data_IF_162852585831
#
_entry.id   IF_162852585831
#
_cell.length_a   1.000
_cell.length_b   1.000
_cell.length_c   1.000
_cell.angle_alpha   90.00
_cell.angle_beta   90.00
_cell.angle_gamma   90.00
#
_symmetry.space_group_name_H-M   'P 1'
#
loop_
_entity.id
_entity.type
_entity.pdbx_description
1 polymer ?
#
# COMPACT_ATOMS: atom_id res chain seq x y z
N UNK A 1 31.25 7.08 0.34
CA UNK A 1 30.50 7.62 1.77
C UNK A 1 30.06 9.40 1.53
N UNK A 2 28.82 9.38 2.21
CA UNK A 2 28.47 10.72 2.34
C UNK A 2 29.40 10.98 2.98
N UNK A 3 29.59 12.71 2.74
CA UNK A 3 29.72 13.66 3.50
C UNK A 3 29.43 14.27 5.33
N UNK A 4 30.00 14.07 6.09
CA UNK A 4 29.01 15.03 7.39
C UNK A 4 27.45 15.90 6.94
N UNK A 5 28.11 16.84 6.43
CA UNK A 5 26.81 17.89 5.85
C UNK A 5 25.99 17.02 5.27
N UNK A 6 25.95 16.37 4.24
CA UNK A 6 24.93 15.21 3.78
C UNK A 6 24.09 14.29 4.60
N UNK A 7 24.72 14.07 5.34
CA UNK A 7 24.30 12.82 6.50
C UNK A 7 23.46 13.75 7.29
N UNK A 8 23.83 15.35 7.71
CA UNK A 8 23.08 16.42 8.30
C UNK A 8 21.82 16.69 8.02
N UNK A 9 21.87 16.73 6.38
CA UNK A 9 20.32 17.45 5.68
C UNK A 9 19.86 16.24 5.55
N UNK A 10 19.98 14.85 5.28
CA UNK A 10 19.48 13.71 5.57
C UNK A 10 18.72 13.79 6.93
N UNK A 11 19.48 13.52 7.92
CA UNK A 11 18.45 13.84 9.07
C UNK A 11 17.67 14.74 9.30
N UNK A 12 18.49 15.87 8.73
CA UNK A 12 17.20 17.25 8.87
C UNK A 12 15.86 16.46 8.44
N UNK A 13 16.07 16.03 6.78
CA UNK A 13 14.79 15.70 5.81
C UNK A 13 13.80 14.82 6.91
N UNK A 14 14.60 13.79 7.39
CA UNK A 14 13.71 12.83 8.71
C UNK A 14 13.36 13.38 9.00
N UNK A 15 13.90 14.18 9.79
CA UNK A 15 13.49 14.65 11.39
C UNK A 15 11.58 15.68 10.86
N UNK A 16 12.01 16.21 9.62
CA UNK A 16 11.08 16.92 9.21
C UNK A 16 9.53 16.19 8.77
N UNK A 17 10.40 15.21 8.35
CA UNK A 17 9.06 13.97 7.53
C UNK A 17 8.41 13.41 9.10
N UNK A 18 9.18 12.89 9.85
CA UNK A 18 8.67 12.44 11.86
C UNK A 18 7.60 13.67 12.00
N UNK A 19 8.01 15.23 12.41
CA UNK A 19 7.25 15.74 12.61
C UNK A 19 5.74 15.97 11.72
N UNK A 20 5.95 15.91 10.72
CA UNK A 20 4.60 15.43 9.63
C UNK A 20 3.88 14.20 9.67
N UNK A 21 4.47 13.17 9.99
CA UNK A 21 3.48 11.89 10.63
C UNK A 21 3.13 12.57 12.08
N UNK A 22 3.80 12.87 12.55
CA UNK A 22 3.28 13.65 14.18
C UNK A 22 1.72 14.66 14.33
N UNK A 23 2.08 15.43 13.36
CA UNK A 23 1.05 16.16 13.08
C UNK A 23 -0.20 15.18 12.49
N UNK A 24 -0.24 14.55 11.21
CA UNK A 24 -0.69 13.83 10.67
C UNK A 24 -1.70 12.82 12.05
N UNK A 25 -1.14 12.01 12.35
CA UNK A 25 -1.34 11.69 14.25
C UNK A 25 -2.35 12.34 14.76
N UNK A 26 -1.98 13.40 15.12
CA UNK A 26 -2.50 14.74 15.85
C UNK A 26 -4.29 15.07 15.25
N UNK A 27 -4.20 14.60 13.85
CA UNK A 27 -5.27 14.70 13.26
C UNK A 27 -5.98 14.22 12.65
N UNK A 28 -5.72 13.22 12.95
CA UNK A 28 -6.60 11.73 13.16
C UNK A 28 -6.99 11.16 14.28
N UNK A 29 -6.29 11.69 15.27
CA UNK A 29 -6.65 12.01 16.41
C UNK A 29 -7.92 12.68 17.06
N UNK A 30 -8.06 13.96 16.00
CA UNK A 30 -8.94 15.04 16.29
C UNK A 30 -10.34 14.59 15.55
N UNK A 31 -10.34 13.75 14.88
CA UNK A 31 -11.30 13.48 13.88
C UNK A 31 -12.31 12.46 14.91
N UNK A 32 -11.04 11.08 15.48
CA UNK A 32 -11.49 9.83 16.61
C UNK A 32 -12.61 10.79 17.49
N UNK A 33 -11.61 11.60 17.92
CA UNK A 33 -12.41 12.53 19.37
C UNK A 33 -13.54 12.93 18.98
N UNK A 34 -13.94 13.67 18.16
CA UNK A 34 -15.10 14.20 17.42
C UNK A 34 -16.14 12.94 17.09
N UNK A 35 -15.56 11.91 16.41
CA UNK A 35 -16.76 10.68 16.39
C UNK A 35 -17.21 10.53 17.48
N UNK A 36 -16.30 9.82 18.76
CA UNK A 36 -16.47 9.67 19.98
C UNK A 36 -17.38 10.66 20.67
N UNK A 37 -17.64 12.16 20.45
CA UNK A 37 -18.43 13.32 20.98
C UNK A 37 -19.69 13.18 20.62
N UNK A 38 -20.19 12.38 19.53
CA UNK A 38 -21.11 12.24 18.87
C UNK A 38 -21.96 11.14 19.36
N UNK A 39 -21.11 10.38 19.86
CA UNK A 39 -20.99 8.39 20.30
C UNK A 39 -21.15 7.51 19.33
N UNK A 40 -20.71 8.20 18.19
CA UNK A 40 -20.82 6.81 17.05
C UNK A 40 -19.50 6.19 16.50
N UNK A 41 -18.67 6.47 17.47
CA UNK A 41 -17.51 5.75 17.56
C UNK A 41 -17.80 3.81 17.60
N UNK A 42 -18.62 3.57 18.72
CA UNK A 42 -18.67 2.57 18.52
C UNK A 42 -19.26 1.66 17.09
N UNK A 43 -20.06 2.13 16.65
CA UNK A 43 -20.75 2.12 15.08
C UNK A 43 -19.79 2.96 14.41
N UNK A 44 -18.93 3.30 13.88
CA UNK A 44 -18.05 3.37 12.54
C UNK A 44 -17.07 2.61 12.40
N UNK A 45 -16.73 2.56 11.05
CA UNK A 45 -15.67 1.93 10.42
C UNK A 45 -14.26 2.74 10.15
N UNK A 46 -13.56 2.75 10.84
CA UNK A 46 -11.93 3.99 10.35
C UNK A 46 -10.94 2.53 9.90
N UNK A 47 -10.91 2.77 8.24
CA UNK A 47 -9.60 2.94 7.75
C UNK A 47 -8.64 3.60 7.71
N UNK A 48 -7.41 3.10 7.98
CA UNK A 48 -6.15 3.58 8.04
C UNK A 48 -5.05 2.81 7.09
N UNK A 49 -4.68 3.52 5.57
CA UNK A 49 -3.77 2.41 4.90
C UNK A 49 -2.36 3.84 4.33
N UNK A 50 -1.68 3.61 3.86
CA UNK A 50 -0.98 3.97 2.91
C UNK A 50 -1.36 3.77 1.26
N UNK A 51 -0.79 4.15 0.70
CA UNK A 51 -1.61 4.23 -1.72
C UNK A 51 -0.72 3.48 -1.80
N UNK A 52 0.96 3.53 -1.77
CA UNK A 52 1.61 2.71 -2.18
C UNK A 52 3.17 3.06 -0.88
N UNK A 53 4.02 2.33 -1.58
CA UNK A 53 5.14 2.35 -0.67
C UNK A 53 6.21 3.76 -0.59
N UNK A 54 6.82 4.44 0.53
CA UNK A 54 7.55 5.58 0.64
C UNK A 54 7.77 6.31 -0.32
N UNK A 55 7.78 7.04 -0.62
CA UNK A 55 8.00 8.35 -1.96
C UNK A 55 9.68 8.76 -2.36
N UNK A 56 10.19 8.07 -3.29
CA UNK A 56 11.46 8.51 -3.96
C UNK A 56 12.31 9.97 -4.35
N UNK A 57 10.59 10.41 -5.30
CA UNK A 57 10.51 11.89 -6.10
C UNK A 57 11.27 12.59 -5.22
N UNK A 58 12.21 13.51 -5.41
CA UNK A 58 12.75 14.42 -5.80
C UNK A 58 12.86 15.63 -5.83
N UNK A 59 11.15 16.55 -6.00
CA UNK A 59 10.95 17.39 -6.65
C UNK A 59 11.48 18.55 -5.51
N UNK A 60 12.06 19.74 -6.52
CA UNK A 60 12.61 20.70 -5.71
C UNK A 60 11.54 21.97 -6.36
N UNK A 61 10.63 21.78 -5.22
CA UNK A 61 9.73 22.91 -5.63
C UNK A 61 9.56 24.25 -4.64
N UNK A 62 10.35 24.79 -4.01
CA UNK A 62 10.60 25.35 -3.04
C UNK A 62 10.33 26.55 -3.46
N UNK A 63 9.75 27.84 -2.84
CA UNK A 63 9.46 29.11 -3.58
C UNK A 63 10.21 30.04 -3.58
N UNK A 64 11.30 29.80 -2.47
CA UNK A 64 12.28 30.24 -2.15
C UNK A 64 13.47 29.08 -2.58
N UNK A 65 14.64 29.64 -3.55
CA UNK A 65 15.43 28.31 -4.04
C UNK A 65 16.30 28.68 -2.59
N UNK A 66 16.72 27.07 -2.81
CA UNK A 66 18.01 26.85 -1.30
C UNK A 66 17.30 26.97 -0.07
N UNK A 67 15.68 26.96 0.50
CA UNK A 67 15.42 27.24 1.47
C UNK A 67 15.87 25.52 1.62
N UNK A 68 16.04 25.38 3.44
CA UNK A 68 16.47 24.62 4.20
C UNK A 68 14.96 23.52 4.31
N UNK A 69 14.71 22.32 4.53
CA UNK A 69 13.61 21.35 5.15
C UNK A 69 12.91 21.98 6.28
N UNK A 70 12.06 22.18 6.30
CA UNK A 70 11.29 22.54 7.04
C UNK A 70 10.15 23.80 7.10
N UNK A 71 10.04 24.68 6.70
CA UNK A 71 9.71 25.85 6.40
C UNK A 71 8.76 26.11 5.64
N UNK A 72 7.47 26.57 5.46
CA UNK A 72 6.39 26.63 4.39
C UNK A 72 6.78 26.58 2.91
N UNK A 73 7.80 27.95 2.80
CA UNK A 73 8.20 28.06 1.67
C UNK A 73 9.57 27.22 1.32
N UNK A 74 9.13 25.82 2.05
CA UNK A 74 10.41 24.83 1.34
C UNK A 74 9.19 23.44 0.97
N UNK A 75 9.60 23.00 -0.04
CA UNK A 75 8.55 21.83 -0.71
C UNK A 75 9.72 20.61 -1.19
N UNK A 76 10.46 20.55 -0.37
CA UNK A 76 11.42 19.23 -0.26
C UNK A 76 11.08 17.80 0.49
N UNK A 77 11.30 16.56 -0.58
CA UNK A 77 10.96 15.21 -0.19
C UNK A 77 12.58 14.88 0.10
N UNK A 78 12.03 13.56 1.28
CA UNK A 78 13.39 13.08 2.03
C UNK A 78 14.09 12.19 0.99
N UNK A 79 14.05 11.50 0.17
CA UNK A 79 14.85 11.40 -1.40
C UNK A 79 14.53 9.47 -1.45
N UNK A 80 15.37 8.81 -2.12
CA UNK A 80 15.31 7.58 -2.56
C UNK A 80 16.06 6.68 -1.24
N UNK A 81 16.39 7.47 -0.68
CA UNK A 81 17.25 6.61 0.72
C UNK A 81 16.54 6.09 1.84
N UNK A 82 15.72 7.50 1.76
CA UNK A 82 14.80 7.35 3.15
C UNK A 82 13.90 6.75 2.65
N UNK A 83 12.95 6.96 1.43
CA UNK A 83 12.05 5.79 1.00
C UNK A 83 12.20 4.31 0.81
N UNK A 84 13.15 3.99 0.69
CA UNK A 84 13.88 2.60 0.98
C UNK A 84 14.00 2.14 2.14
N UNK A 85 13.91 2.87 3.32
CA UNK A 85 14.44 2.62 4.75
C UNK A 85 13.08 2.58 5.20
N UNK A 86 12.05 3.39 4.99
CA UNK A 86 11.10 3.39 5.64
C UNK A 86 9.97 2.21 4.92
N UNK A 87 10.28 1.68 3.93
CA UNK A 87 10.06 -0.01 3.47
C UNK A 87 10.27 -1.09 4.39
N UNK A 88 11.76 -0.70 5.09
CA UNK A 88 12.13 -1.98 5.55
C UNK A 88 10.98 -2.92 6.15
N UNK A 89 11.42 -4.11 6.21
CA UNK A 89 12.33 -4.96 5.21
C UNK A 89 11.96 -5.09 4.02
N UNK A 90 11.25 -4.37 3.06
CA UNK A 90 10.63 -5.19 1.36
C UNK A 90 11.53 -4.19 0.74
N UNK A 91 11.94 -4.62 -0.49
CA UNK A 91 13.09 -4.03 -1.12
C UNK A 91 11.79 -3.23 -1.86
N UNK A 92 12.54 -1.99 -2.43
CA UNK A 92 12.35 -0.98 -3.74
C UNK A 92 11.58 -0.08 -2.39
N UNK A 93 10.48 0.86 -3.19
CA UNK A 93 9.74 2.07 -2.94
C UNK A 93 8.47 2.05 -3.60
N UNK A 94 7.81 3.63 -3.69
CA UNK A 94 6.91 3.97 -4.69
C UNK A 94 7.51 3.79 -5.86
N UNK A 95 6.55 3.98 -6.96
CA UNK A 95 6.95 3.36 -8.35
C UNK A 95 7.38 1.76 -8.84
N UNK A 96 7.64 1.19 -7.69
CA UNK A 96 7.77 -0.36 -8.09
C UNK A 96 6.36 -1.27 -8.33
N UNK A 97 6.31 -2.17 -8.28
CA UNK A 97 5.78 -2.95 -8.13
C UNK A 97 6.14 -4.59 -7.13
N UNK A 98 7.09 -4.15 -7.13
CA UNK A 98 7.71 -5.38 -5.82
C UNK A 98 7.15 -4.78 -4.16
N UNK A 99 7.49 -5.67 -2.99
CA UNK A 99 6.72 -5.34 -2.07
C UNK A 99 6.97 -4.13 -1.25
N UNK A 100 8.41 -3.21 -1.02
CA UNK A 100 7.96 -2.22 -0.73
C UNK A 100 7.46 -1.06 -1.55
N UNK A 101 6.90 -1.41 -2.85
CA UNK A 101 6.33 -0.37 -3.24
C UNK A 101 4.50 -0.47 -3.68
N UNK A 102 4.16 -1.79 -3.18
CA UNK A 102 3.15 -1.98 -3.05
C UNK A 102 2.33 -2.43 -1.71
N UNK A 103 3.15 -3.27 -1.01
CA UNK A 103 2.72 -3.79 0.32
C UNK A 103 2.69 -2.56 1.91
N UNK A 104 1.17 -2.08 1.75
CA UNK A 104 1.55 -1.19 2.61
C UNK A 104 0.15 -1.84 3.63
N UNK A 105 0.59 -2.19 4.87
CA UNK A 105 -0.45 -2.10 6.29
C UNK A 105 -1.72 -1.49 6.29
N UNK A 106 -3.03 -2.30 6.97
CA UNK A 106 -4.39 -1.91 6.75
C UNK A 106 -4.48 -1.61 8.15
N UNK A 107 -5.02 -0.56 8.96
CA UNK A 107 -5.00 -0.58 10.25
C UNK A 107 -6.88 -0.21 9.83
N UNK A 108 -7.84 -1.34 11.09
CA UNK A 108 -9.28 -0.89 11.02
C UNK A 108 -9.77 -0.70 12.67
N UNK A 109 -9.88 0.20 12.55
CA UNK A 109 -11.15 0.05 13.67
C UNK A 109 -12.54 0.09 13.86
N UNK A 110 -12.91 -0.53 14.42
CA UNK A 110 -14.54 -0.58 14.39
C UNK A 110 -14.82 -1.43 15.69
N UNK A 111 -15.14 -0.76 16.78
CA UNK A 111 -14.89 -1.48 18.24
C UNK A 111 -16.45 -2.60 18.45
N UNK A 112 -17.60 -2.32 17.80
CA UNK A 112 -18.01 -3.03 18.12
C UNK A 112 -17.75 -4.71 16.87
N UNK A 113 -17.15 -4.84 16.06
CA UNK A 113 -16.90 -5.57 15.07
C UNK A 113 -15.18 -6.33 15.48
N UNK A 114 -14.43 -5.21 15.49
CA UNK A 114 -13.24 -5.36 15.10
C UNK A 114 -13.07 -5.99 16.63
N UNK A 115 -12.08 -7.16 16.92
CA UNK A 115 -11.82 -7.84 17.94
C UNK A 115 -10.32 -6.72 18.22
N UNK A 116 -10.60 -6.22 19.67
CA UNK A 116 -8.47 -4.98 19.71
C UNK A 116 -7.84 -6.10 20.08
N UNK A 117 -6.53 -5.61 19.57
CA UNK A 117 -5.31 -6.07 18.91
C UNK A 117 -5.15 -7.49 18.13
N UNK A 118 -6.67 -7.34 17.49
CA UNK A 118 -6.44 -8.68 16.09
C UNK A 118 -5.10 -8.54 15.09
N UNK A 119 -4.48 -9.49 14.78
CA UNK A 119 -3.66 -8.99 13.88
C UNK A 119 -4.39 -10.35 12.75
N UNK A 120 -3.53 -9.69 11.48
CA UNK A 120 -4.03 -11.14 10.51
C UNK A 120 -2.80 -10.55 9.71
N UNK A 121 -2.62 -11.74 8.62
CA UNK A 121 -1.72 -12.00 6.96
C UNK A 121 -2.84 -12.13 6.13
N UNK A 122 -3.63 -12.12 6.15
CA UNK A 122 -4.87 -12.10 5.08
C UNK A 122 -4.96 -11.52 4.04
N UNK A 123 -4.92 -11.55 2.86
CA UNK A 123 -4.29 -10.45 2.13
C UNK A 123 -5.09 -9.83 1.36
N UNK A 124 -5.61 -8.11 1.30
CA UNK A 124 -6.63 -7.56 0.67
C UNK A 124 -5.91 -6.47 -0.09
N UNK A 125 -6.31 -5.80 -0.86
CA UNK A 125 -6.00 -4.98 -1.94
C UNK A 125 -6.61 -3.72 -2.00
N UNK A 126 -6.38 -2.69 -2.33
CA UNK A 126 -6.98 -1.03 -2.57
C UNK A 126 -8.57 -1.32 -3.36
N UNK A 127 -8.88 -2.27 -3.94
CA UNK A 127 -10.17 -2.48 -4.30
C UNK A 127 -11.25 -3.11 -3.58
N UNK A 128 -10.91 -3.63 -2.74
CA UNK A 128 -11.39 -4.45 -1.47
C UNK A 128 -12.00 -3.31 -0.59
N UNK A 129 -11.88 -1.93 -0.42
CA UNK A 129 -12.33 -0.71 -0.17
C UNK A 129 -13.49 -0.39 -0.60
N UNK A 130 -14.12 -0.36 -1.74
CA UNK A 130 -15.38 -0.23 -1.70
C UNK A 130 -16.29 -1.14 -1.75
N UNK A 131 -15.91 -2.50 -2.03
CA UNK A 131 -16.63 -3.98 -1.74
C UNK A 131 -17.21 -3.71 -0.15
N UNK A 132 -16.24 -3.74 0.45
CA UNK A 132 -16.28 -3.53 2.00
C UNK A 132 -17.36 -2.51 2.47
N UNK A 133 -17.16 -1.01 2.02
CA UNK A 133 -17.84 0.02 2.43
C UNK A 133 -19.14 -0.27 2.18
N UNK A 134 -19.40 -0.65 0.88
CA UNK A 134 -20.98 -1.10 0.83
C UNK A 134 -21.80 -2.73 1.33
N UNK A 135 -20.63 -3.21 1.85
CA UNK A 135 -20.83 -4.81 2.41
C UNK A 135 -21.43 -4.19 3.92
N UNK A 136 -20.78 -3.30 4.35
CA UNK A 136 -20.65 -2.76 5.83
C UNK A 136 -22.50 -1.88 5.76
N UNK A 137 -22.36 -1.15 5.00
CA UNK A 137 -23.76 -0.12 4.90
C UNK A 137 -24.53 -1.27 4.27
N UNK A 138 -24.93 -2.29 3.67
CA UNK A 138 -25.91 -3.21 3.53
C UNK A 138 -26.37 -2.39 2.15
N UNK A 139 -25.43 -1.78 1.51
CA UNK A 139 -25.55 -1.18 0.11
C UNK A 139 -25.68 -2.04 -1.19
N UNK A 140 -26.21 -1.87 -2.12
CA UNK A 140 -25.79 -2.92 -3.08
C UNK A 140 -25.33 -1.51 -4.27
N UNK A 141 -24.46 -2.27 -4.54
CA UNK A 141 -23.30 -1.65 -6.58
C UNK A 141 -24.40 -1.44 -7.47
N UNK A 142 -24.76 -0.36 -7.91
CA UNK A 142 -25.62 -0.59 -9.30
C UNK A 142 -24.97 -1.10 -10.51
N UNK A 143 -26.07 -2.19 -10.80
CA UNK A 143 -25.40 -2.22 -12.63
C UNK A 143 -25.28 -1.34 -13.69
N UNK A 144 -26.03 -0.17 -13.42
CA UNK A 144 -26.07 0.93 -14.36
C UNK A 144 -26.26 2.06 -13.94
N UNK A 145 -25.99 3.42 -14.18
CA UNK A 145 -25.88 4.58 -14.08
C UNK A 145 -26.25 6.01 -15.15
N UNK A 146 -27.94 6.45 -15.45
CA UNK A 146 -27.68 7.17 -16.18
C UNK A 146 -28.03 6.51 -17.55
N UNK A 147 -28.75 4.96 -17.58
CA UNK A 147 -28.94 4.18 -19.05
C UNK A 147 -27.88 3.90 -19.03
N UNK A 148 -26.69 4.01 -18.85
CA UNK A 148 -25.66 3.12 -19.09
C UNK A 148 -24.81 2.06 -18.19
N UNK A 149 -24.40 1.26 -18.26
CA UNK A 149 -23.84 0.07 -17.84
C UNK A 149 -22.65 0.04 -17.31
N UNK A 150 -22.34 -0.19 -16.14
CA UNK A 150 -21.12 0.13 -15.06
C UNK A 150 -20.25 -0.80 -15.05
N UNK A 151 -19.17 -1.01 -15.22
CA UNK A 151 -17.68 -1.40 -14.79
C UNK A 151 -17.93 -2.68 -13.46
N UNK A 152 -18.51 -3.78 -13.34
CA UNK A 152 -18.56 -4.57 -11.89
C UNK A 152 -17.34 -4.05 -11.17
N UNK A 153 -17.55 -4.45 -9.83
CA UNK A 153 -16.63 -4.48 -8.81
C UNK A 153 -15.72 -5.50 -8.92
N UNK A 154 -14.49 -5.38 -9.14
CA UNK A 154 -13.26 -6.31 -9.00
C UNK A 154 -12.71 -6.86 -7.44
N UNK A 155 -13.32 -5.95 -6.69
CA UNK A 155 -12.65 -6.00 -5.07
C UNK A 155 -13.35 -7.21 -4.05
N UNK A 156 -12.88 -7.81 -3.30
CA UNK A 156 -13.68 -8.39 -2.27
C UNK A 156 -14.03 -7.91 -1.20
N UNK A 157 -14.90 -8.29 -0.42
CA UNK A 157 -15.49 -7.03 0.93
C UNK A 157 -14.46 -7.64 2.13
N UNK A 158 -13.79 -7.14 2.51
CA UNK A 158 -12.96 -7.24 3.98
C UNK A 158 -13.70 -7.70 5.22
N UNK A 159 -15.19 -7.14 5.19
CA UNK A 159 -15.86 -7.84 6.63
C UNK A 159 -16.05 -9.05 7.01
N UNK A 160 -15.63 -10.44 6.43
CA UNK A 160 -15.18 -11.36 7.12
C UNK A 160 -14.05 -11.32 8.35
N UNK A 161 -12.87 -10.54 7.18
CA UNK A 161 -11.56 -10.27 8.01
C UNK A 161 -11.97 -9.16 9.53
N UNK A 162 -12.53 -8.32 9.01
CA UNK A 162 -12.76 -7.58 10.25
C UNK A 162 -13.50 -8.49 11.12
N UNK A 163 -14.65 -9.32 10.60
CA UNK A 163 -15.16 -10.15 12.00
C UNK A 163 -14.34 -11.36 12.35
N UNK A 164 -13.28 -11.24 11.95
CA UNK A 164 -11.77 -12.71 12.57
C UNK A 164 -12.47 -13.76 12.08
N UNK A 165 -13.13 -13.77 10.78
CA UNK A 165 -13.30 -14.95 10.00
C UNK A 165 -12.19 -15.14 8.99
N UNK A 166 -11.93 -16.37 8.24
CA UNK A 166 -11.58 -16.90 7.15
C UNK A 166 -12.42 -15.59 5.68
N UNK A 167 -11.79 -15.43 4.62
CA UNK A 167 -12.44 -15.29 3.60
C UNK A 167 -11.49 -16.03 2.32
N UNK A 168 -12.32 -16.49 0.83
CA UNK A 168 -11.37 -16.48 -0.23
C UNK A 168 -10.52 -14.78 -0.32
N UNK A 169 -9.64 -15.43 -0.61
CA UNK A 169 -8.29 -14.50 -1.39
C UNK A 169 -8.94 -14.25 -2.60
N UNK A 170 -8.32 -12.92 -2.88
CA UNK A 170 -8.05 -13.06 -4.65
C UNK A 170 -7.72 -14.21 -5.52
N UNK A 171 -8.54 -15.32 -6.86
CA UNK A 171 -7.79 -15.23 -7.54
C UNK A 171 -5.95 -15.61 -7.90
N UNK A 172 -6.21 -14.04 -8.44
CA UNK A 172 -4.91 -13.68 -8.86
C UNK A 172 -5.10 -11.89 -8.38
N UNK A 173 -4.11 -11.66 -8.51
CA UNK A 173 -4.18 -10.15 -8.28
C UNK A 173 -2.63 -9.12 -9.60
N UNK A 174 -3.07 -8.15 -10.29
CA UNK A 174 -2.31 -7.62 -11.19
C UNK A 174 -1.74 -6.53 -10.98
N UNK A 175 -0.35 -5.95 -11.67
CA UNK A 175 0.07 -4.94 -11.22
C UNK A 175 -0.04 -4.40 -12.78
N UNK A 176 0.61 -3.28 -13.01
CA UNK A 176 1.54 -2.36 -14.05
C UNK A 176 1.21 -1.36 -13.77
N UNK A 177 2.58 -0.68 -13.85
CA UNK A 177 2.92 1.13 -13.41
C UNK A 177 4.38 0.95 -14.34
N UNK A 178 4.09 2.15 -15.04
CA UNK A 178 5.49 2.75 -15.83
C UNK A 178 6.39 1.44 -16.72
N UNK A 179 5.77 0.24 -16.92
CA UNK A 179 6.92 -0.67 -17.68
C UNK A 179 6.96 -1.78 -16.10
N UNK A 180 7.11 -1.64 -15.40
CA UNK A 180 7.21 -2.77 -14.17
C UNK A 180 5.54 -3.46 -13.88
N UNK A 181 5.87 -4.69 -13.80
CA UNK A 181 4.51 -5.32 -14.05
C UNK A 181 4.97 -6.23 -12.86
N UNK A 182 3.90 -6.89 -11.94
CA UNK A 182 3.42 -8.25 -11.39
C UNK A 182 1.94 -9.10 -11.27
N UNK A 183 2.29 -9.96 -10.88
CA UNK A 183 1.10 -11.25 -10.87
C UNK A 183 1.39 -11.97 -9.64
N UNK A 184 0.32 -11.93 -8.97
CA UNK A 184 0.30 -12.82 -7.46
C UNK A 184 -0.38 -13.57 -7.60
N UNK A 185 -0.47 -14.99 -6.88
CA UNK A 185 -1.50 -15.83 -7.07
C UNK A 185 -0.93 -16.58 -5.59
N UNK A 186 -1.79 -15.94 -4.18
CA UNK A 186 -1.52 -17.12 -2.90
C UNK A 186 -0.52 -16.73 -2.84
N UNK A 187 0.32 -17.45 -2.58
CA UNK A 187 1.78 -16.79 -2.18
C UNK A 187 2.93 -16.34 -3.18
N UNK A 188 2.61 -16.79 -4.32
CA UNK A 188 3.46 -16.82 -5.60
C UNK A 188 3.27 -15.57 -5.96
N UNK A 189 4.49 -14.80 -6.09
CA UNK A 189 4.26 -13.40 -6.78
C UNK A 189 5.29 -13.55 -8.23
N UNK A 190 5.21 -12.99 -9.10
CA UNK A 190 6.20 -13.10 -10.14
C UNK A 190 6.16 -11.58 -10.55
N UNK A 191 7.54 -10.89 -10.83
CA UNK A 191 7.54 -9.70 -11.01
C UNK A 191 8.28 -8.99 -11.73
N UNK A 192 8.48 -7.91 -12.20
CA UNK A 192 9.32 -7.23 -13.76
C UNK A 192 9.32 -5.76 -13.62
N UNK A 193 10.78 -5.42 -13.32
CA UNK A 193 10.77 -4.05 -13.02
C UNK A 193 11.20 -3.24 -14.60
N UNK A 194 10.49 -2.54 -14.68
CA UNK A 194 10.77 -1.75 -16.49
C UNK A 194 10.97 -2.38 -17.58
N UNK A 195 10.38 -3.62 -17.26
CA UNK A 195 10.66 -4.21 -18.58
C UNK A 195 11.85 -5.64 -18.52
N UNK A 196 11.89 -5.19 -17.30
CA UNK A 196 13.25 -5.97 -17.23
C UNK A 196 13.17 -7.60 -17.19
N UNK A 197 13.93 -8.31 -16.53
CA UNK A 197 13.62 -9.94 -16.48
C UNK A 197 12.53 -10.05 -15.24
N UNK A 198 11.75 -11.50 -15.62
CA UNK A 198 10.78 -11.73 -14.89
C UNK A 198 11.64 -12.28 -13.59
N UNK A 199 11.20 -12.32 -11.87
CA UNK A 199 11.50 -12.57 -11.17
C UNK A 199 10.12 -13.29 -10.13
N UNK A 200 10.74 -14.85 -9.77
CA UNK A 200 9.70 -15.24 -9.39
C UNK A 200 9.90 -15.65 -7.72
N UNK A 201 9.12 -15.47 -6.69
CA UNK A 201 9.12 -15.54 -5.36
C UNK A 201 8.02 -16.32 -4.80
N UNK A 202 8.24 -17.30 -3.38
CA UNK A 202 7.59 -17.65 -2.90
C UNK A 202 7.20 -16.52 -1.17
N UNK A 203 6.19 -15.79 -1.39
CA UNK A 203 5.87 -15.08 -0.03
C UNK A 203 5.61 -15.66 0.95
N UNK A 204 5.56 -17.36 0.90
CA UNK A 204 5.51 -17.59 2.51
C UNK A 204 6.75 -17.61 3.35
N UNK A 205 7.66 -17.24 2.39
CA UNK A 205 8.88 -18.01 3.01
C UNK A 205 10.09 -16.87 2.99
N UNK A 206 9.71 -15.24 1.53
CA UNK A 206 10.49 -14.68 1.30
C UNK A 206 10.00 -13.40 0.38
N UNK A 207 9.24 -12.75 1.67
CA UNK A 207 8.68 -11.15 1.33
C UNK A 207 9.42 -10.14 1.10
N UNK A 208 10.57 -10.42 1.32
CA UNK A 208 11.80 -9.57 1.09
C UNK A 208 12.53 -9.32 -0.48
N UNK A 209 12.03 -10.31 -0.90
CA UNK A 209 11.92 -10.93 -2.67
C UNK A 209 13.59 -10.84 -3.00
N UNK A 210 14.13 -11.67 -2.25
CA UNK A 210 16.07 -11.51 -2.36
C UNK A 210 16.06 -13.06 -2.88
N UNK A 211 15.67 -13.84 -3.15
CA UNK A 211 15.82 -15.32 -3.30
C UNK A 211 14.88 -15.33 -4.70
N UNK A 212 15.09 -14.89 -5.97
CA UNK A 212 14.45 -15.55 -7.29
C UNK A 212 14.65 -16.93 -7.31
N UNK A 213 13.38 -17.23 -8.01
CA UNK A 213 13.31 -18.65 -8.02
C UNK A 213 12.70 -18.76 -9.24
N UNK A 214 12.94 -18.07 -10.24
CA UNK A 214 12.61 -18.50 -11.26
C UNK A 214 13.15 -19.32 -12.65
N UNK A 215 14.42 -19.38 -12.29
CA UNK A 215 15.14 -20.83 -12.94
C UNK A 215 14.59 -21.46 -12.59
N UNK A 216 14.62 -21.95 -10.74
CA UNK A 216 14.39 -23.70 -10.45
C UNK A 216 12.94 -24.08 -10.38
N UNK A 217 11.93 -23.14 -10.69
CA UNK A 217 10.46 -22.80 -10.99
C UNK A 217 9.78 -22.68 -11.87
N UNK A 218 10.63 -22.57 -13.38
CA UNK A 218 10.11 -22.54 -14.76
C UNK A 218 8.73 -22.68 -14.92
N UNK A 219 8.27 -23.60 -14.74
CA UNK A 219 6.51 -23.98 -14.85
C UNK A 219 5.80 -22.78 -14.34
N UNK A 220 6.29 -22.63 -13.17
CA UNK A 220 5.33 -21.94 -11.86
C UNK A 220 5.64 -20.11 -12.26
N UNK A 221 7.33 -19.89 -13.35
CA UNK A 221 7.08 -18.91 -13.71
C UNK A 221 6.57 -18.64 -14.72
N UNK A 222 6.61 -19.61 -15.93
CA UNK A 222 5.45 -19.80 -17.38
C UNK A 222 3.98 -19.65 -16.86
N UNK A 223 3.41 -20.08 -15.82
CA UNK A 223 1.84 -20.27 -15.91
C UNK A 223 1.48 -18.55 -15.13
N UNK A 224 2.00 -18.15 -14.40
CA UNK A 224 1.59 -16.70 -13.86
C UNK A 224 2.36 -15.46 -14.90
N UNK A 225 3.34 -15.94 -15.94
CA UNK A 225 3.68 -14.97 -17.29
C UNK A 225 2.34 -15.39 -17.74
N UNK A 226 2.01 -16.14 -18.14
CA UNK A 226 1.00 -16.37 -18.72
C UNK A 226 -0.54 -15.53 -18.81
N UNK A 227 -0.88 -15.96 -17.42
CA UNK A 227 -2.02 -15.55 -16.96
C UNK A 227 -1.80 -13.82 -17.08
N UNK A 228 -0.58 -13.07 -16.77
CA UNK A 228 -0.50 -11.47 -16.99
C UNK A 228 -0.85 -11.10 -18.60
N UNK A 229 -0.35 -11.83 -19.15
CA UNK A 229 -0.05 -11.43 -20.72
C UNK A 229 -1.42 -11.62 -21.38
N UNK A 230 -2.42 -12.25 -20.65
CA UNK A 230 -3.94 -12.22 -20.70
C UNK A 230 -4.44 -11.35 -20.44
N UNK A 231 -4.19 -10.78 -18.87
CA UNK A 231 -4.97 -9.86 -18.52
C UNK A 231 -4.49 -8.32 -18.74
N UNK A 232 -3.62 -8.20 -19.45
CA UNK A 232 -2.52 -7.15 -19.64
C UNK A 232 -3.05 -7.00 -21.34
#
# INVERSE_FOLDING_TARGET
>A
SSSEKEKEEFALKMAVYAAMIDRLDQGVGRIVEQIKATGELENTLILFLADNGGCHENPVRSEVPGSPPGPKESFLAYGKNWANASNTPFRRFKHWVHEGGISTPLIAHWPAVVKPGALTGQVGHVIDLMPTCLDVAGASYPETRNDKDIRPLDGLSLLPILEGKQRPGHEMLFWEHFGSAAVRQGDWKLVSAEGGPWELYDLSKDRTELNDLSKTHPEKRNELLAAYRTWA
#
